data_IF_198558362679
#
_entry.id   IF_198558362679
#
_cell.length_a   1.000
_cell.length_b   1.000
_cell.length_c   1.000
_cell.angle_alpha   90.00
_cell.angle_beta   90.00
_cell.angle_gamma   90.00
#
_symmetry.space_group_name_H-M   'P 1'
#
loop_
_entity.id
_entity.type
_entity.pdbx_description
1 polymer ?
#
# COMPACT_ATOMS: atom_id res chain seq x y z
N UNK A 1 14.35 -2.32 5.74
CA UNK A 1 13.23 -0.98 5.92
C UNK A 1 12.35 -1.28 5.11
N UNK A 2 11.02 -0.57 5.44
CA UNK A 2 9.52 -0.86 5.09
C UNK A 2 9.39 0.03 4.70
N UNK A 3 8.76 0.28 3.06
CA UNK A 3 8.09 1.27 2.50
C UNK A 3 6.48 1.24 3.20
N UNK A 4 6.28 2.44 3.86
CA UNK A 4 5.03 2.95 4.45
C UNK A 4 4.48 3.82 3.48
N UNK A 5 3.53 3.66 3.03
CA UNK A 5 2.20 4.85 2.23
C UNK A 5 1.82 6.04 3.09
N UNK A 6 2.64 7.33 2.79
CA UNK A 6 2.08 8.13 3.68
C UNK A 6 0.69 8.99 3.60
N UNK A 7 -0.29 8.17 2.49
CA UNK A 7 -1.82 8.41 2.88
C UNK A 7 -2.65 7.57 3.84
N UNK A 8 -1.41 6.33 4.43
CA UNK A 8 -2.64 5.64 5.53
C UNK A 8 -2.19 5.87 6.83
N UNK A 9 -3.06 5.62 7.53
CA UNK A 9 -3.18 6.33 9.30
C UNK A 9 -1.76 4.98 9.92
N UNK A 10 -1.15 5.32 10.82
CA UNK A 10 -0.15 5.26 11.05
C UNK A 10 -0.37 3.61 11.57
N UNK A 11 -1.75 3.19 12.10
CA UNK A 11 -1.86 1.71 12.59
C UNK A 11 -1.92 0.72 11.47
N UNK A 12 -2.41 1.31 10.10
CA UNK A 12 -2.41 0.79 8.94
C UNK A 12 -0.87 0.72 8.23
N UNK A 13 -0.40 1.55 8.32
CA UNK A 13 0.81 1.64 7.73
C UNK A 13 1.38 0.05 8.09
N UNK A 14 1.25 -0.15 9.54
CA UNK A 14 2.04 -1.22 10.27
C UNK A 14 1.30 -2.38 9.80
N UNK A 15 0.52 -3.16 9.51
CA UNK A 15 -0.33 -4.15 8.76
C UNK A 15 0.40 -4.65 7.65
N UNK A 16 0.81 -5.97 7.91
CA UNK A 16 1.79 -6.78 6.64
C UNK A 16 0.96 -6.43 5.49
N UNK A 17 -0.23 -6.15 5.23
CA UNK A 17 -0.75 -5.82 3.67
C UNK A 17 -0.56 -4.25 3.00
N UNK A 18 -0.26 -3.56 3.96
CA UNK A 18 0.73 -1.88 3.64
C UNK A 18 2.15 -2.01 3.59
N UNK A 19 2.69 -3.14 4.19
CA UNK A 19 4.67 -3.45 4.56
C UNK A 19 4.74 -3.51 3.11
N UNK A 20 4.81 -3.04 1.94
CA UNK A 20 5.31 -3.24 0.78
C UNK A 20 7.00 -3.18 1.05
N UNK A 21 7.57 -4.15 0.12
CA UNK A 21 9.19 -4.17 0.29
C UNK A 21 9.63 -3.08 -0.75
N UNK A 22 10.75 -1.97 0.01
CA UNK A 22 11.22 -0.96 -0.82
C UNK A 22 11.97 -1.58 -1.81
N UNK A 23 12.09 -0.77 -3.26
CA UNK A 23 12.85 -1.79 -4.57
C UNK A 23 13.83 -0.46 -4.15
N UNK A 24 14.92 -1.91 -4.16
CA UNK A 24 16.34 -1.29 -4.30
C UNK A 24 16.89 -1.33 -5.36
N UNK A 25 17.29 -0.01 -6.07
CA UNK A 25 18.03 0.10 -6.91
C UNK A 25 19.40 0.01 -7.13
N UNK A 26 20.26 -0.87 -7.89
CA UNK A 26 21.27 -0.70 -7.47
C UNK A 26 21.64 0.25 -8.71
N UNK A 27 22.65 1.03 -8.14
CA UNK A 27 22.76 2.38 -8.73
C UNK A 27 24.18 2.56 -9.56
N UNK A 28 24.05 3.47 -11.13
CA UNK A 28 24.77 3.62 -11.91
C UNK A 28 26.07 4.66 -11.40
N UNK A 29 26.75 4.56 -11.84
CA UNK A 29 28.47 5.17 -11.09
C UNK A 29 28.18 6.56 -10.76
N UNK A 30 27.14 7.39 -10.90
CA UNK A 30 27.22 8.94 -10.70
C UNK A 30 26.54 9.40 -9.30
N UNK A 31 25.99 8.71 -8.70
CA UNK A 31 26.28 9.38 -7.13
C UNK A 31 26.65 8.60 -6.29
N UNK A 32 26.91 9.75 -5.04
CA UNK A 32 28.00 9.53 -4.20
C UNK A 32 28.50 8.09 -3.48
N UNK A 33 29.16 7.60 -2.67
CA UNK A 33 29.47 6.51 -1.51
C UNK A 33 27.99 5.86 -0.97
N UNK A 34 27.70 4.52 -1.45
CA UNK A 34 26.81 3.71 -1.49
C UNK A 34 27.09 3.19 -0.25
N UNK A 35 25.72 2.64 0.72
CA UNK A 35 25.64 1.95 1.81
C UNK A 35 25.91 0.61 1.52
N UNK A 36 26.95 0.00 2.42
CA UNK A 36 27.05 -1.50 2.24
C UNK A 36 25.99 -2.15 2.90
N UNK A 37 25.39 -2.81 2.47
CA UNK A 37 24.20 -3.58 2.77
C UNK A 37 24.25 -5.53 2.33
N UNK A 38 23.40 -6.16 3.01
CA UNK A 38 23.18 -7.29 2.73
C UNK A 38 21.55 -7.48 2.16
N UNK A 39 21.59 -8.72 1.48
CA UNK A 39 20.49 -8.76 0.19
C UNK A 39 20.12 -10.02 0.80
N UNK A 40 19.47 -10.53 2.41
CA UNK A 40 19.05 -11.45 2.65
C UNK A 40 18.01 -12.48 1.61
N UNK A 41 17.28 -12.51 0.45
CA UNK A 41 16.89 -13.18 -0.40
C UNK A 41 18.24 -13.72 -1.49
N UNK A 42 19.04 -12.49 -1.80
CA UNK A 42 20.00 -13.64 -2.78
C UNK A 42 21.65 -13.89 -2.00
N UNK A 43 21.40 -13.41 -0.33
CA UNK A 43 22.48 -14.04 0.37
C UNK A 43 23.81 -13.14 -0.40
N UNK A 44 23.47 -12.18 -0.71
CA UNK A 44 24.64 -11.19 -1.15
C UNK A 44 25.17 -9.93 -0.98
N UNK A 45 26.06 -9.52 -0.77
CA UNK A 45 26.61 -8.29 0.00
C UNK A 45 26.50 -7.14 -1.54
N UNK A 46 25.54 -6.01 -0.99
CA UNK A 46 25.77 -4.99 -2.13
C UNK A 46 25.35 -3.29 -1.81
N UNK A 47 26.39 -2.65 -2.79
CA UNK A 47 25.75 -1.38 -2.03
C UNK A 47 24.55 -0.34 -2.39
N UNK A 48 24.36 -0.29 -1.35
CA UNK A 48 22.61 0.51 -1.91
C UNK A 48 23.11 2.03 -1.96
N UNK A 49 22.49 2.55 -3.27
CA UNK A 49 23.00 3.65 -3.62
C UNK A 49 21.64 4.52 -3.68
N UNK A 50 20.35 4.60 -4.24
CA UNK A 50 19.37 4.53 -3.72
C UNK A 50 18.41 3.94 -3.39
N UNK A 51 17.66 4.11 -2.36
CA UNK A 51 16.27 3.60 -1.98
C UNK A 51 15.05 4.50 -1.60
N UNK A 52 14.11 4.07 -2.22
CA UNK A 52 12.58 4.29 -2.88
C UNK A 52 11.86 4.28 -1.43
N UNK A 53 11.62 5.26 -0.42
CA UNK A 53 11.34 5.39 1.05
C UNK A 53 10.25 5.50 0.66
N UNK A 54 9.63 6.01 -0.08
CA UNK A 54 8.06 6.35 -0.36
C UNK A 54 7.62 6.86 -1.34
N UNK A 55 6.53 6.75 -1.85
CA UNK A 55 5.58 7.47 -3.26
C UNK A 55 4.52 7.61 -2.66
N UNK A 56 4.25 8.44 -3.42
CA UNK A 56 2.94 9.60 -3.65
C UNK A 56 1.76 8.91 -4.31
N UNK A 57 0.84 8.00 -4.40
CA UNK A 57 0.58 7.14 -5.70
C UNK A 57 -0.83 7.64 -5.58
N UNK A 58 -1.37 7.50 -6.64
CA UNK A 58 -2.92 7.77 -6.79
C UNK A 58 -3.74 6.54 -6.25
N UNK A 59 -5.16 6.59 -6.25
CA UNK A 59 -5.75 5.26 -5.83
C UNK A 59 -5.51 3.74 -6.88
N UNK A 60 -4.99 4.01 -8.42
CA UNK A 60 -5.15 3.26 -9.29
C UNK A 60 -3.65 2.93 -9.33
N UNK A 61 -2.81 3.16 -9.01
CA UNK A 61 -1.26 3.37 -9.08
C UNK A 61 -0.71 2.30 -7.69
N UNK A 62 -1.90 2.62 -6.32
CA UNK A 62 -1.78 1.76 -5.08
C UNK A 62 -1.70 0.82 -5.24
N UNK A 63 -3.34 0.71 -6.31
CA UNK A 63 -3.64 -1.43 -6.41
C UNK A 63 -2.22 -1.61 -7.36
N UNK A 64 -1.79 -1.64 -8.27
CA UNK A 64 -0.58 -2.01 -8.86
C UNK A 64 0.26 -2.26 -7.92
N UNK A 65 0.74 -1.12 -7.28
CA UNK A 65 1.84 -1.41 -6.54
C UNK A 65 2.00 -2.42 -4.99
N UNK A 66 0.65 -2.48 -4.60
CA UNK A 66 0.79 -3.38 -3.56
C UNK A 66 -0.10 -4.71 -3.98
N UNK A 67 -0.43 -4.85 -5.19
CA UNK A 67 -1.17 -6.21 -5.93
C UNK A 67 -2.78 -6.15 -4.81
N UNK A 68 -2.92 -5.17 -4.27
CA UNK A 68 -4.53 -5.48 -3.72
C UNK A 68 -5.50 -4.74 -4.43
N UNK A 69 -6.68 -5.30 -4.70
CA UNK A 69 -7.74 -4.91 -5.79
C UNK A 69 -8.17 -3.72 -5.15
N UNK A 70 -8.76 -2.89 -6.14
CA UNK A 70 -9.35 -1.25 -6.13
C UNK A 70 -10.56 -1.43 -6.53
N UNK A 71 -11.19 -2.82 -6.10
CA UNK A 71 -12.45 -2.93 -7.34
C UNK A 71 -13.21 -4.25 -6.69
N UNK A 72 -14.58 -4.37 -7.04
CA UNK A 72 -15.59 -5.33 -6.00
C UNK A 72 -15.51 -5.41 -4.69
N UNK A 73 -15.59 -6.17 -4.54
CA UNK A 73 -15.98 -6.86 -2.85
C UNK A 73 -14.73 -6.97 -1.78
N UNK A 74 -13.77 -5.77 -2.14
CA UNK A 74 -12.51 -5.68 -1.42
C UNK A 74 -11.58 -4.16 -2.09
N UNK A 75 -12.73 -3.46 -2.54
CA UNK A 75 -12.25 -2.04 -3.02
C UNK A 75 -11.25 -1.40 -1.85
N UNK A 76 -11.82 -0.85 -0.34
CA UNK A 76 -11.19 -0.56 0.37
C UNK A 76 -9.88 -0.95 0.75
N UNK A 77 -8.45 -0.13 0.46
CA UNK A 77 -7.64 -0.09 1.30
C UNK A 77 -7.59 0.05 2.72
N UNK A 78 -7.95 1.07 3.50
CA UNK A 78 -8.61 0.81 4.24
C UNK A 78 -9.41 -0.02 5.46
N UNK A 79 -10.08 -0.68 5.05
CA UNK A 79 -10.98 -1.46 5.77
C UNK A 79 -10.88 -3.00 5.05
N UNK A 80 -10.48 -3.30 3.89
CA UNK A 80 -9.56 -4.92 3.36
C UNK A 80 -11.18 -5.15 3.98
N UNK A 81 -10.74 -6.54 4.67
CA UNK A 81 -11.41 -7.71 4.64
C UNK A 81 -12.68 -7.42 5.55
N UNK A 82 -12.44 -6.10 5.76
CA UNK A 82 -13.79 -5.17 6.97
C UNK A 82 -14.82 -4.36 5.48
N UNK A 83 -14.47 -4.30 4.66
CA UNK A 83 -15.36 -3.60 3.48
C UNK A 83 -16.86 -4.07 3.62
N UNK A 84 -17.83 -3.12 4.17
CA UNK A 84 -19.16 -3.10 4.23
C UNK A 84 -19.26 -3.04 2.58
N UNK A 85 -19.78 -4.27 1.84
CA UNK A 85 -20.82 -4.15 0.61
C UNK A 85 -21.41 -4.71 0.26
N UNK A 86 -22.40 -4.94 -0.67
CA UNK A 86 -23.90 -5.86 -0.62
C UNK A 86 -23.53 -5.79 -2.57
N UNK A 87 -23.97 -7.10 -2.76
CA UNK A 87 -23.77 -7.74 -4.76
C UNK A 87 -25.13 -7.12 -5.48
N UNK A 88 -25.86 -6.53 -5.92
CA UNK A 88 -26.73 -6.13 -6.21
C UNK A 88 -26.70 -6.87 -7.78
N UNK A 89 -27.90 -8.19 -7.81
CA UNK A 89 -28.02 -9.31 -8.78
C UNK A 89 -28.47 -8.51 -9.68
N UNK A 90 -29.60 -7.85 -9.92
CA UNK A 90 -29.79 -7.16 -11.35
C UNK A 90 -29.20 -6.50 -11.94
N UNK A 91 -28.19 -5.55 -11.30
CA UNK A 91 -26.88 -4.54 -12.02
C UNK A 91 -25.98 -5.50 -12.14
N UNK A 92 -25.62 -6.22 -11.40
CA UNK A 92 -24.45 -7.10 -11.63
C UNK A 92 -23.34 -6.02 -11.10
N UNK A 93 -23.41 -5.44 -9.82
CA UNK A 93 -22.23 -4.52 -9.35
C UNK A 93 -22.59 -4.77 -7.82
N UNK A 94 -20.92 -4.36 -7.58
CA UNK A 94 -20.98 -4.43 -5.99
C UNK A 94 -20.93 -2.88 -5.47
N UNK A 95 -21.91 -2.58 -4.39
CA UNK A 95 -22.02 -1.29 -3.98
C UNK A 95 -21.73 -0.93 -2.38
N UNK A 96 -20.81 -0.13 -2.38
CA UNK A 96 -20.32 -0.21 -0.64
C UNK A 96 -21.56 0.74 0.49
N UNK A 97 -21.93 0.06 1.35
CA UNK A 97 -23.11 0.40 2.37
C UNK A 97 -22.50 0.98 3.26
N UNK A 98 -21.08 0.47 4.10
CA UNK A 98 -20.94 1.30 5.20
C UNK A 98 -19.44 2.42 5.39
N UNK A 99 -19.44 2.48 3.99
CA UNK A 99 -18.30 3.11 3.86
C UNK A 99 -18.44 4.97 4.00
N UNK A 100 -19.59 5.72 3.97
CA UNK A 100 -19.66 6.74 3.67
C UNK A 100 -19.75 7.65 4.90
N UNK A 101 -19.78 6.97 6.49
CA UNK A 101 -19.42 7.63 7.49
C UNK A 101 -18.22 6.54 8.92
N UNK A 102 -17.88 6.08 8.75
CA UNK A 102 -16.99 4.38 8.75
C UNK A 102 -15.97 5.84 9.72
N UNK A 103 -15.61 6.76 9.30
CA UNK A 103 -14.26 7.91 10.49
C UNK A 103 -15.09 8.70 10.83
N UNK A 104 -16.55 9.06 10.94
CA UNK A 104 -17.54 10.06 11.30
C UNK A 104 -17.93 9.44 12.59
N UNK A 105 -17.89 10.07 14.27
CA UNK A 105 -19.08 9.48 14.99
C UNK A 105 -20.37 9.68 14.40
N UNK A 106 -20.81 8.32 15.61
CA UNK A 106 -22.65 7.79 15.34
C UNK A 106 -23.33 9.47 15.15
N UNK A 107 -23.03 10.09 15.58
CA UNK A 107 -23.90 11.65 16.14
C UNK A 107 -22.90 13.08 14.84
N UNK A 108 -22.36 12.69 14.08
CA UNK A 108 -21.32 13.41 13.29
C UNK A 108 -22.79 13.81 12.22
N UNK A 109 -22.65 15.00 11.58
CA UNK A 109 -23.95 15.98 10.99
C UNK A 109 -23.83 15.03 9.73
#
# INVERSE_FOLDING_TARGET
MTLCIYNLPPWLCMKRKFIMMPTLIKGQSNLTEGVHMWDALKQEAFDLRVLLFITINDWPALANLSGESNKGFWACVHCLDETDNIYLKHCRMVVYVGGHRRFLGGKHP
#
